data_IF_700376904587
#
_entry.id   IF_700376904587
#
_cell.length_a   1.000
_cell.length_b   1.000
_cell.length_c   1.000
_cell.angle_alpha   90.00
_cell.angle_beta   90.00
_cell.angle_gamma   90.00
#
_symmetry.space_group_name_H-M   'P 1'
#
loop_
_entity.id
_entity.type
_entity.pdbx_description
1 polymer ?
#
# COMPACT_ATOMS: atom_id res chain seq x y z
N UNK A 1 -8.52 13.31 -25.13
CA UNK A 1 -8.26 13.34 -26.68
C UNK A 1 -6.66 13.30 -27.24
N UNK A 2 -6.30 13.22 -27.53
CA UNK A 2 -4.86 13.84 -27.84
C UNK A 2 -4.57 13.75 -29.51
N UNK A 3 -5.00 14.95 -29.66
CA UNK A 3 -5.44 15.38 -31.50
C UNK A 3 -3.94 15.27 -32.43
N UNK A 4 -3.62 14.42 -33.24
CA UNK A 4 -2.18 14.17 -33.64
C UNK A 4 -2.51 13.98 -35.06
N UNK A 5 -1.66 15.11 -35.64
CA UNK A 5 -1.41 15.29 -37.12
C UNK A 5 -1.01 14.26 -38.06
N UNK A 6 -1.34 14.14 -39.30
CA UNK A 6 -1.56 12.99 -40.50
C UNK A 6 0.18 12.39 -40.63
N UNK A 7 1.19 13.43 -40.33
CA UNK A 7 2.66 13.05 -40.58
C UNK A 7 3.43 12.54 -38.82
N UNK A 8 2.29 12.60 -38.09
CA UNK A 8 3.11 11.72 -36.84
C UNK A 8 3.29 10.74 -36.80
N UNK A 9 4.58 10.30 -37.18
CA UNK A 9 5.28 8.90 -36.21
C UNK A 9 3.99 8.53 -35.21
N UNK A 10 4.03 6.70 -35.59
CA UNK A 10 3.14 5.75 -34.90
C UNK A 10 3.22 6.14 -33.65
N UNK A 11 2.79 6.06 -32.67
CA UNK A 11 3.23 6.19 -31.31
C UNK A 11 3.57 4.35 -31.13
N UNK A 12 5.24 4.20 -30.90
CA UNK A 12 5.97 2.92 -30.59
C UNK A 12 5.06 2.48 -29.35
N UNK A 13 3.97 1.58 -29.38
CA UNK A 13 3.70 1.11 -28.01
C UNK A 13 5.37 0.15 -27.65
N UNK A 14 5.68 0.49 -27.00
CA UNK A 14 6.59 -0.71 -26.02
C UNK A 14 6.05 -1.87 -25.49
N UNK A 15 6.29 -2.76 -26.01
CA UNK A 15 5.97 -4.15 -25.71
C UNK A 15 6.27 -4.20 -24.23
N UNK A 16 5.29 -4.54 -23.23
CA UNK A 16 5.50 -4.76 -21.70
C UNK A 16 5.19 -5.79 -21.79
N UNK A 17 6.61 -6.44 -21.88
CA UNK A 17 6.80 -8.03 -20.87
C UNK A 17 6.40 -7.54 -20.02
N UNK A 18 5.76 -8.75 -19.66
CA UNK A 18 4.99 -9.20 -18.36
C UNK A 18 6.33 -9.28 -17.72
N UNK A 19 6.57 -8.90 -16.31
CA UNK A 19 7.66 -8.73 -15.88
C UNK A 19 7.62 -10.97 -15.29
N UNK A 20 9.01 -11.30 -15.38
CA UNK A 20 8.89 -13.04 -15.62
C UNK A 20 8.04 -13.19 -14.04
N UNK A 21 8.46 -12.21 -12.55
CA UNK A 21 8.00 -12.50 -11.45
C UNK A 21 7.56 -11.03 -10.71
N UNK A 22 6.08 -11.20 -10.23
CA UNK A 22 5.24 -9.80 -9.52
C UNK A 22 5.35 -10.26 -8.37
N UNK A 23 5.95 -9.60 -7.04
CA UNK A 23 5.61 -10.08 -6.01
C UNK A 23 4.54 -8.38 -4.99
N UNK A 24 3.64 -8.75 -4.24
CA UNK A 24 2.68 -8.51 -4.36
C UNK A 24 2.95 -8.06 -3.12
N UNK A 25 2.44 -7.06 -1.87
CA UNK A 25 3.11 -6.55 -0.73
C UNK A 25 1.49 -5.99 -0.05
N UNK A 26 1.54 -6.03 1.17
CA UNK A 26 0.22 -4.99 2.03
C UNK A 26 1.18 -4.83 2.88
N UNK A 27 1.05 -2.87 3.00
CA UNK A 27 1.58 -2.40 3.90
C UNK A 27 0.55 -1.72 4.66
N UNK A 28 1.23 -1.59 6.40
CA UNK A 28 0.23 -0.10 6.96
C UNK A 28 1.41 -0.03 8.16
N UNK A 29 1.00 1.35 7.91
CA UNK A 29 2.19 2.57 8.16
C UNK A 29 1.39 3.74 8.52
N UNK A 30 2.13 4.59 9.44
CA UNK A 30 1.44 5.96 9.99
C UNK A 30 2.75 7.04 9.96
N UNK A 31 2.74 8.37 10.81
CA UNK A 31 3.12 9.06 10.47
C UNK A 31 4.32 9.36 11.48
N UNK A 32 4.43 7.89 12.55
CA UNK A 32 5.56 7.82 13.09
C UNK A 32 6.66 6.69 12.47
N UNK A 33 5.64 5.60 11.92
CA UNK A 33 6.70 4.42 11.50
C UNK A 33 6.03 3.70 10.63
N UNK A 34 6.49 2.84 10.17
CA UNK A 34 5.74 1.05 9.56
C UNK A 34 4.99 0.09 10.71
N UNK A 35 4.15 0.03 10.30
CA UNK A 35 3.15 -0.96 11.60
C UNK A 35 3.94 -2.11 11.01
N UNK A 36 3.14 -2.61 9.74
CA UNK A 36 3.45 -3.91 9.32
C UNK A 36 3.43 -4.04 7.97
N UNK A 37 4.21 -5.11 7.46
CA UNK A 37 4.42 -6.10 6.23
C UNK A 37 4.01 -7.11 6.26
N UNK A 38 3.52 -7.26 4.67
CA UNK A 38 2.99 -8.60 4.61
C UNK A 38 3.36 -8.86 2.88
N UNK A 39 3.35 -10.35 2.53
CA UNK A 39 4.09 -10.26 0.74
C UNK A 39 3.07 -11.79 0.78
N UNK A 40 2.88 -11.62 -0.57
CA UNK A 40 2.16 -12.71 -1.24
C UNK A 40 2.91 -13.45 -1.60
N UNK A 41 2.89 -14.68 -1.71
CA UNK A 41 3.34 -15.63 -2.98
C UNK A 41 2.90 -15.71 -4.18
N UNK A 42 4.18 -15.59 -5.25
CA UNK A 42 3.35 -15.33 -6.21
C UNK A 42 2.28 -15.82 -6.49
N UNK A 43 1.37 -14.99 -7.88
CA UNK A 43 0.19 -15.52 -8.68
C UNK A 43 -0.72 -15.72 -7.56
N UNK A 44 -0.98 -15.13 -5.88
CA UNK A 44 -1.93 -15.15 -5.10
C UNK A 44 -2.18 -13.75 -4.81
N UNK A 45 -3.66 -13.45 -4.99
CA UNK A 45 -4.53 -12.04 -4.50
C UNK A 45 -4.65 -12.17 -2.82
N UNK A 46 -4.98 -10.94 -2.83
CA UNK A 46 -5.36 -11.04 -1.50
C UNK A 46 -6.84 -11.09 -1.52
N UNK A 47 -7.23 -12.21 -0.64
CA UNK A 47 -8.56 -12.62 -0.66
C UNK A 47 -9.38 -12.24 0.65
N UNK A 48 -10.79 -12.43 1.14
CA UNK A 48 -10.94 -11.71 2.22
C UNK A 48 -10.69 -12.23 3.64
N UNK A 49 -10.74 -13.41 3.82
CA UNK A 49 -9.86 -14.29 4.92
C UNK A 49 -8.68 -13.69 5.26
N UNK A 50 -7.41 -13.78 4.39
CA UNK A 50 -6.41 -12.85 4.67
C UNK A 50 -6.46 -12.05 4.81
N UNK A 51 -7.39 -11.08 4.25
CA UNK A 51 -7.72 -10.02 4.95
C UNK A 51 -8.16 -9.41 5.96
N UNK A 52 -9.16 -10.21 6.38
CA UNK A 52 -9.78 -10.50 8.12
C UNK A 52 -8.36 -10.43 8.84
N UNK A 53 -7.56 -12.00 8.49
CA UNK A 53 -6.36 -12.40 9.37
C UNK A 53 -5.23 -10.77 9.57
N UNK A 54 -5.08 -10.24 9.07
CA UNK A 54 -4.31 -9.30 8.34
C UNK A 54 -4.83 -8.21 9.56
N UNK A 55 -6.01 -7.72 9.55
CA UNK A 55 -6.84 -7.07 10.31
C UNK A 55 -6.59 -7.31 11.96
N UNK A 56 -6.74 -8.35 11.92
CA UNK A 56 -6.70 -9.01 13.52
C UNK A 56 -5.47 -8.70 14.13
N UNK A 57 -4.09 -9.05 13.29
CA UNK A 57 -2.53 -9.08 13.51
C UNK A 57 -2.69 -7.56 14.02
N UNK A 58 -3.31 -6.66 13.07
CA UNK A 58 -2.75 -5.02 12.89
C UNK A 58 -2.99 -4.53 14.34
N UNK A 59 -4.66 -4.90 14.87
CA UNK A 59 -4.97 -4.83 16.25
C UNK A 59 -4.37 -4.98 16.71
N UNK A 60 -3.88 -6.17 16.99
CA UNK A 60 -3.02 -6.75 18.39
C UNK A 60 -1.49 -5.87 18.27
N UNK A 61 -0.67 -5.54 17.12
CA UNK A 61 0.44 -4.73 16.79
C UNK A 61 0.37 -3.39 16.93
N UNK A 62 -0.61 -2.87 16.98
CA UNK A 62 -0.88 -1.84 17.40
C UNK A 62 -1.46 -1.25 18.51
N UNK A 63 -1.88 -1.92 19.44
CA UNK A 63 -2.17 -2.18 21.01
C UNK A 63 -0.79 -2.41 21.39
N UNK A 64 -0.14 -3.07 21.00
CA UNK A 64 1.17 -3.04 21.86
C UNK A 64 2.19 -1.90 20.95
N UNK A 65 2.27 -1.63 20.34
CA UNK A 65 3.16 -0.04 20.05
C UNK A 65 2.80 0.88 20.21
N UNK A 66 1.16 1.23 20.92
CA UNK A 66 1.16 2.45 21.66
C UNK A 66 0.22 2.00 22.08
N UNK A 67 0.59 1.31 23.51
CA UNK A 67 -0.24 0.79 24.84
C UNK A 67 -0.81 2.37 25.39
N UNK A 68 -0.15 3.23 25.34
CA UNK A 68 -0.76 4.84 26.06
C UNK A 68 -2.05 5.46 24.97
N UNK A 69 -1.43 5.48 23.76
CA UNK A 69 -2.89 5.83 22.57
C UNK A 69 -3.93 4.73 22.70
N UNK A 70 -4.55 5.00 23.75
CA UNK A 70 -6.23 4.36 23.82
C UNK A 70 -7.08 5.38 22.67
N UNK A 71 -6.26 5.76 21.40
CA UNK A 71 -6.70 6.20 20.61
C UNK A 71 -7.38 5.58 19.70
N UNK A 72 -9.22 5.74 19.34
CA UNK A 72 -9.86 5.33 18.55
C UNK A 72 -8.58 5.42 17.01
N UNK A 73 -8.35 3.73 16.74
CA UNK A 73 -7.22 3.41 15.59
C UNK A 73 -8.38 3.89 14.35
N UNK A 74 -7.53 4.51 13.65
CA UNK A 74 -8.28 5.86 12.30
C UNK A 74 -7.67 4.73 11.23
N UNK A 75 -8.32 3.94 10.24
CA UNK A 75 -8.04 3.08 8.94
C UNK A 75 -8.16 3.92 7.95
N UNK A 76 -7.47 3.91 6.91
CA UNK A 76 -7.70 4.51 5.78
C UNK A 76 -7.39 3.31 4.53
N UNK A 77 -8.28 2.86 3.87
CA UNK A 77 -8.20 1.61 2.66
C UNK A 77 -9.43 1.47 1.98
N UNK A 78 -8.75 1.08 0.41
CA UNK A 78 -9.61 1.39 -1.00
C UNK A 78 -10.98 0.15 -0.61
N UNK A 79 -11.60 0.65 -1.38
CA UNK A 79 -13.26 0.37 -1.38
C UNK A 79 -13.11 -1.43 -2.31
N UNK A 80 -11.74 -1.61 -2.25
CA UNK A 80 -11.71 -3.10 -3.18
C UNK A 80 -12.75 -4.38 -2.27
N UNK A 81 -13.40 -5.13 -3.14
CA UNK A 81 -14.41 -6.31 -2.67
C UNK A 81 -14.26 -6.86 -1.33
N UNK A 82 -12.61 -7.72 -1.32
CA UNK A 82 -12.31 -7.71 0.47
C UNK A 82 -12.73 -7.01 1.28
N UNK A 83 -12.68 -5.55 0.94
CA UNK A 83 -12.55 -4.87 2.30
C UNK A 83 -13.76 -4.07 2.42
N UNK A 84 -15.41 -4.10 1.63
CA UNK A 84 -16.16 -3.88 2.17
C UNK A 84 -16.93 -4.99 2.48
N UNK A 85 -16.64 -6.16 2.90
CA UNK A 85 -17.70 -7.43 3.05
C UNK A 85 -18.22 -7.37 4.31
N UNK A 86 -19.62 -7.98 4.68
CA UNK A 86 -19.73 -7.85 5.95
C UNK A 86 -19.02 -8.65 6.85
N UNK A 87 -18.21 -9.42 6.61
CA UNK A 87 -17.23 -10.33 7.59
C UNK A 87 -15.64 -9.31 7.96
N UNK A 88 -15.42 -8.65 6.88
CA UNK A 88 -14.74 -7.81 6.99
C UNK A 88 -15.26 -6.19 8.05
N UNK A 89 -16.39 -5.89 8.22
CA UNK A 89 -16.83 -4.70 9.01
C UNK A 89 -16.88 -5.06 10.16
N UNK A 90 -17.04 -6.12 10.80
CA UNK A 90 -17.36 -7.29 11.66
C UNK A 90 -15.63 -7.27 12.09
N UNK A 91 -14.40 -7.45 11.38
CA UNK A 91 -13.24 -7.73 11.66
C UNK A 91 -12.78 -6.21 12.09
N UNK A 92 -13.50 -5.18 11.84
CA UNK A 92 -12.96 -3.85 11.52
C UNK A 92 -13.62 -2.87 13.11
N UNK A 93 -14.26 -3.45 13.66
CA UNK A 93 -15.01 -3.20 15.46
C UNK A 93 -13.74 -2.10 15.91
N UNK A 94 -12.52 -2.29 15.76
CA UNK A 94 -11.51 -1.85 16.44
C UNK A 94 -11.47 -0.09 15.77
N UNK A 95 -12.00 -0.26 14.49
CA UNK A 95 -11.08 0.71 13.82
C UNK A 95 -12.32 1.77 13.54
N UNK A 96 -12.18 3.09 13.37
CA UNK A 96 -12.88 3.53 12.82
C UNK A 96 -12.39 3.97 11.65
N UNK A 97 -13.19 3.52 10.38
CA UNK A 97 -13.27 3.50 9.15
C UNK A 97 -13.23 4.77 8.63
N UNK A 98 -12.39 5.63 7.56
CA UNK A 98 -12.55 7.06 6.87
C UNK A 98 -12.96 6.40 5.51
N UNK A 99 -14.06 7.56 5.11
CA UNK A 99 -14.82 7.22 3.48
C UNK A 99 -14.01 7.37 2.71
N UNK A 100 -13.88 6.65 1.62
CA UNK A 100 -12.87 6.81 0.39
C UNK A 100 -13.58 6.38 -0.51
N UNK A 101 -13.95 7.62 -1.61
CA UNK A 101 -14.22 7.33 -2.71
C UNK A 101 -14.03 6.59 -3.90
N UNK A 102 -14.65 6.16 -4.36
CA UNK A 102 -14.36 5.03 -5.54
C UNK A 102 -13.53 5.21 -6.66
N UNK A 103 -12.07 4.58 -6.74
CA UNK A 103 -11.49 4.79 -7.87
C UNK A 103 -10.46 6.10 -8.28
N UNK A 104 -10.18 6.53 -6.36
CA UNK A 104 -9.20 7.50 -6.14
C UNK A 104 -8.38 7.35 -5.89
N UNK A 105 -7.15 6.85 -6.41
CA UNK A 105 -5.85 6.89 -5.95
C UNK A 105 -5.00 7.96 -5.59
N UNK A 106 -5.16 9.26 -5.87
CA UNK A 106 -4.79 10.81 -6.27
C UNK A 106 -5.43 10.87 -4.28
N UNK A 107 -5.96 10.16 -3.36
CA UNK A 107 -6.35 10.68 -2.45
C UNK A 107 -5.35 9.26 -1.18
N UNK A 108 -5.36 8.19 -1.94
CA UNK A 108 -4.50 6.89 -1.14
C UNK A 108 -2.96 7.73 -1.27
N UNK A 109 -2.45 7.65 0.23
CA UNK A 109 -0.77 7.96 0.54
C UNK A 109 -0.49 7.01 -0.07
N UNK A 110 -0.73 5.63 -0.12
CA UNK A 110 0.06 4.38 -0.47
C UNK A 110 0.44 4.60 -2.03
N UNK A 111 -0.96 5.00 -2.90
CA UNK A 111 -0.65 5.14 -4.10
C UNK A 111 -0.18 6.25 -5.06
N UNK A 112 -0.43 7.17 -4.46
CA UNK A 112 0.47 8.94 -4.38
C UNK A 112 1.72 9.05 -3.98
N UNK A 113 1.91 8.97 -2.92
CA UNK A 113 3.27 9.05 -2.01
C UNK A 113 4.53 7.54 -2.56
N UNK A 114 4.05 6.62 -1.06
CA UNK A 114 4.89 5.58 -0.98
C UNK A 114 5.19 4.94 -2.20
N UNK A 115 4.80 4.60 -3.35
CA UNK A 115 4.34 3.32 -4.26
C UNK A 115 5.24 4.11 -5.76
N UNK A 116 5.44 5.16 -5.84
CA UNK A 116 6.14 6.01 -6.79
C UNK A 116 7.55 5.84 -6.42
N UNK A 117 7.95 6.07 -5.08
CA UNK A 117 9.02 6.21 -4.61
C UNK A 117 9.71 4.95 -4.09
N UNK A 118 9.24 3.90 -4.11
CA UNK A 118 9.25 3.14 -3.64
C UNK A 118 10.09 1.97 -4.97
N UNK A 119 8.90 2.28 -6.17
CA UNK A 119 9.39 1.84 -7.26
C UNK A 119 10.57 2.58 -8.00
N UNK A 120 10.78 3.80 -8.07
CA UNK A 120 11.94 4.20 -8.22
C UNK A 120 13.12 3.85 -6.89
N UNK A 121 13.29 3.30 -5.76
CA UNK A 121 14.16 2.93 -5.19
C UNK A 121 14.73 1.51 -6.08
N UNK A 122 13.65 0.60 -6.26
CA UNK A 122 13.73 -0.50 -6.94
C UNK A 122 13.99 -0.61 -8.30
N UNK A 123 14.02 0.40 -9.10
CA UNK A 123 14.40 0.26 -10.63
C UNK A 123 15.63 0.26 -10.84
N UNK A 124 15.97 -0.32 -11.67
CA UNK A 124 17.28 -0.67 -12.08
C UNK A 124 18.07 -2.15 -11.46
N UNK A 125 17.74 -2.19 -10.49
CA UNK A 125 18.08 -3.47 -10.04
C UNK A 125 17.75 -4.51 -10.25
N UNK A 126 18.10 -5.73 -9.92
CA UNK A 126 18.44 -7.17 -10.28
C UNK A 126 18.11 -7.83 -8.85
N UNK A 127 17.12 -9.06 -8.91
CA UNK A 127 17.26 -9.86 -7.82
C UNK A 127 16.85 -10.87 -7.98
N UNK A 128 17.49 -11.94 -7.69
CA UNK A 128 17.64 -13.26 -8.14
C UNK A 128 16.46 -14.46 -7.59
N UNK A 129 15.33 -13.55 -6.67
CA UNK A 129 14.40 -14.25 -6.00
C UNK A 129 13.39 -13.22 -5.36
N UNK A 130 12.11 -13.73 -4.83
CA UNK A 130 11.02 -13.28 -4.41
C UNK A 130 11.26 -12.60 -2.60
N UNK A 131 12.65 -13.37 -2.59
CA UNK A 131 13.06 -13.02 -1.02
C UNK A 131 13.83 -11.96 -0.81
N UNK A 132 14.58 -11.59 -2.00
CA UNK A 132 15.32 -10.17 -2.32
C UNK A 132 14.92 -9.17 -2.26
N UNK A 133 13.77 -9.36 -3.19
CA UNK A 133 12.70 -8.43 -2.97
C UNK A 133 12.33 -7.47 -2.20
N UNK A 134 11.65 -9.12 -1.26
CA UNK A 134 10.87 -8.98 -0.09
C UNK A 134 12.04 -8.17 0.83
N UNK A 135 12.93 -8.54 1.17
CA UNK A 135 14.11 -8.09 1.75
C UNK A 135 14.18 -6.08 1.34
N UNK A 136 14.47 -5.98 0.08
CA UNK A 136 14.65 -4.86 -0.23
C UNK A 136 13.69 -3.84 -0.09
N UNK A 137 12.42 -4.62 0.07
CA UNK A 137 11.46 -3.90 0.54
C UNK A 137 11.09 -3.09 1.94
N UNK A 138 11.57 -4.13 2.63
CA UNK A 138 11.71 -4.08 4.52
C UNK A 138 12.58 -3.04 4.78
N UNK A 139 13.81 -3.31 3.68
CA UNK A 139 14.83 -2.47 4.15
C UNK A 139 14.69 -0.94 4.01
N UNK A 140 14.04 -0.63 2.53
CA UNK A 140 13.67 0.34 2.50
C UNK A 140 12.08 1.09 3.11
N UNK A 141 11.55 0.56 3.67
CA UNK A 141 10.95 0.95 5.02
C UNK A 141 11.11 1.07 5.94
N UNK A 142 12.44 0.59 6.56
CA UNK A 142 12.93 0.53 7.53
C UNK A 142 14.08 1.70 7.68
N UNK A 143 14.62 2.74 6.44
CA UNK A 143 15.31 3.95 6.59
C UNK A 143 14.48 4.86 6.61
N UNK A 144 13.31 4.67 6.77
CA UNK A 144 12.34 5.97 6.32
C UNK A 144 12.16 6.58 7.55
N UNK A 145 12.91 7.87 7.83
CA UNK A 145 12.15 8.48 9.00
C UNK A 145 11.08 9.47 9.63
N UNK A 146 10.52 9.42 10.31
CA UNK A 146 9.15 9.91 10.79
C UNK A 146 8.54 11.06 9.81
N UNK A 147 9.76 11.79 9.31
CA UNK A 147 9.20 13.55 8.53
C UNK A 147 8.74 12.96 7.04
N UNK A 148 9.63 11.63 6.65
CA UNK A 148 9.26 11.29 5.43
C UNK A 148 7.53 10.68 5.40
N UNK A 149 7.25 9.97 6.36
CA UNK A 149 6.03 9.44 6.54
C UNK A 149 4.68 10.02 7.10
N UNK A 150 5.25 11.44 7.71
CA UNK A 150 4.72 12.78 8.26
C UNK A 150 4.17 13.74 7.08
N UNK A 151 4.90 13.21 5.90
CA UNK A 151 4.84 14.21 4.84
C UNK A 151 3.71 13.22 4.22
N UNK A 152 3.62 12.15 3.98
CA UNK A 152 2.74 11.37 3.13
C UNK A 152 1.55 11.42 3.97
N UNK A 153 1.34 11.67 5.35
CA UNK A 153 0.16 11.79 6.05
C UNK A 153 -1.03 12.70 5.87
N UNK A 154 0.00 14.00 6.23
CA UNK A 154 -0.06 15.78 5.92
C UNK A 154 -1.08 15.74 4.52
N UNK A 155 -0.67 15.52 3.24
CA UNK A 155 -1.06 15.29 2.35
C UNK A 155 -2.04 15.22 1.88
N UNK A 156 -2.94 14.26 2.73
CA UNK A 156 -4.66 13.72 2.90
C UNK A 156 -4.80 15.07 3.87
N UNK A 157 -6.00 15.65 3.75
CA UNK A 157 -6.86 16.60 4.20
C UNK A 157 -7.40 16.21 5.37
N UNK A 158 -6.98 16.00 6.78
CA UNK A 158 -7.27 15.89 7.69
C UNK A 158 -6.81 15.62 8.94
N UNK A 159 -7.79 17.27 9.94
CA UNK A 159 -7.23 17.42 10.94
C UNK A 159 -7.39 16.42 11.87
N UNK A 160 -6.12 16.36 12.90
CA UNK A 160 -6.63 16.15 14.12
C UNK A 160 -5.59 14.89 14.58
N UNK A 161 -5.59 14.33 15.64
CA UNK A 161 -4.26 13.48 16.66
C UNK A 161 -4.01 12.05 16.11
N UNK A 162 -4.78 11.52 15.05
CA UNK A 162 -5.46 10.36 15.21
C UNK A 162 -4.03 9.66 14.08
N UNK A 163 -3.80 8.15 14.70
CA UNK A 163 -3.07 7.34 14.62
C UNK A 163 -3.38 6.63 12.94
N UNK A 164 -2.89 7.23 11.89
CA UNK A 164 -3.31 7.08 10.41
C UNK A 164 -2.77 5.85 9.77
N UNK A 165 -3.65 5.01 9.36
CA UNK A 165 -3.38 3.35 8.74
C UNK A 165 -3.25 3.80 7.38
N UNK A 166 -2.82 4.04 6.77
CA UNK A 166 -2.43 3.89 5.26
C UNK A 166 -2.40 2.25 4.84
N UNK A 167 -3.52 1.81 4.03
CA UNK A 167 -3.12 0.25 3.52
C UNK A 167 -3.30 0.23 1.91
N UNK A 168 -2.45 -0.42 1.05
CA UNK A 168 -2.34 -0.64 -0.02
C UNK A 168 -2.71 -2.46 -0.48
N UNK A 169 -3.71 -2.69 -1.05
CA UNK A 169 -3.66 -4.27 -1.61
C UNK A 169 -3.65 -4.25 -3.15
N UNK A 170 -2.81 -3.41 -3.79
CA UNK A 170 -2.64 -3.35 -5.21
C UNK A 170 -2.18 -4.39 -6.16
N UNK A 171 -3.55 -5.07 -7.00
CA UNK A 171 -3.30 -5.91 -7.95
C UNK A 171 -2.03 -5.68 -8.80
N UNK A 172 -2.20 -4.13 -8.42
CA UNK A 172 -1.24 -2.68 -9.73
C UNK A 172 0.43 -2.62 -9.47
N UNK A 173 0.83 -3.18 -8.20
CA UNK A 173 2.07 -3.02 -7.35
C UNK A 173 2.86 -3.94 -7.53
N UNK A 174 2.94 -4.63 -8.65
CA UNK A 174 3.94 -5.25 -8.56
C UNK A 174 5.63 -4.86 -8.85
N UNK A 175 6.34 -5.01 -8.09
CA UNK A 175 7.75 -5.58 -8.30
C UNK A 175 8.11 -6.36 -9.53
N UNK A 176 8.66 -5.35 -10.54
CA UNK A 176 9.16 -6.22 -11.68
C UNK A 176 10.52 -6.87 -11.18
N UNK A 177 10.53 -8.03 -11.10
CA UNK A 177 12.05 -8.61 -11.37
C UNK A 177 11.79 -9.09 -13.17
N UNK A 178 13.59 -8.00 -13.80
CA UNK A 178 13.70 -8.32 -14.72
C UNK A 178 14.88 -9.33 -14.58
#
# INVERSE_FOLDING_TARGET
MEYRHKSSPSPRKFKAVASARKVMRTVFWYSEGTVHIEFLKQGKTVNLERYISTLRKLSVRLKRVHPKKHAILVLHHDIDRPHTSRQTEEALHNFVVLPHPSYSPDITPNDFYLSPKLKECLRGNHYEGDEDVEAAVRHWFRQKCVDFLHTACVNLYVVGSCVWIGMETSLNNAVCMI
#
